data_IF_099231662844
#
_entry.id   IF_099231662844
#
_cell.length_a   1.000
_cell.length_b   1.000
_cell.length_c   1.000
_cell.angle_alpha   90.00
_cell.angle_beta   90.00
_cell.angle_gamma   90.00
#
_symmetry.space_group_name_H-M   'P 1'
#
loop_
_entity.id
_entity.type
_entity.pdbx_description
1 polymer ?
#
# COMPACT_ATOMS: atom_id res chain seq x y z
N UNK A 1 19.33 28.07 -8.03
CA UNK A 1 19.15 28.91 -9.02
C UNK A 1 20.32 27.93 -10.01
N UNK A 2 20.88 27.01 -9.78
CA UNK A 2 22.25 26.58 -11.13
C UNK A 2 21.80 25.25 -12.28
N UNK A 3 20.26 25.30 -11.51
CA UNK A 3 19.64 24.09 -12.90
C UNK A 3 19.00 25.11 -14.01
N UNK A 4 19.04 24.43 -15.00
CA UNK A 4 19.12 25.05 -15.91
C UNK A 4 17.10 24.59 -16.22
N UNK A 5 16.38 25.63 -16.86
CA UNK A 5 15.28 25.93 -16.74
C UNK A 5 15.04 25.16 -18.25
N UNK A 6 15.55 25.10 -18.92
CA UNK A 6 16.00 24.62 -20.84
C UNK A 6 15.66 23.44 -20.84
N UNK A 7 14.48 23.07 -21.35
CA UNK A 7 14.55 21.73 -22.28
C UNK A 7 15.38 21.61 -23.54
N UNK A 8 16.71 20.66 -23.24
CA UNK A 8 17.23 20.46 -24.82
C UNK A 8 16.29 20.17 -25.77
N UNK A 9 15.40 19.82 -26.27
CA UNK A 9 14.94 19.67 -27.82
C UNK A 9 16.12 19.66 -28.70
N UNK A 10 16.68 18.44 -28.90
CA UNK A 10 18.01 18.53 -29.72
C UNK A 10 16.81 19.09 -31.20
N UNK A 11 17.31 20.25 -31.75
CA UNK A 11 17.42 20.07 -32.93
C UNK A 11 17.62 19.41 -33.98
N UNK A 12 16.75 18.55 -34.80
CA UNK A 12 17.27 17.67 -35.46
C UNK A 12 17.86 16.80 -35.90
N UNK A 13 18.99 16.33 -34.36
CA UNK A 13 19.64 15.02 -34.13
C UNK A 13 18.82 14.10 -33.27
N UNK A 14 18.16 13.10 -33.52
CA UNK A 14 17.32 12.11 -33.05
C UNK A 14 18.81 11.08 -32.16
N UNK A 15 19.23 11.61 -31.25
CA UNK A 15 19.82 10.75 -30.38
C UNK A 15 18.95 10.36 -29.67
N UNK A 16 18.25 9.19 -30.05
CA UNK A 16 17.69 8.02 -29.53
C UNK A 16 16.93 8.37 -27.56
N UNK A 17 16.06 8.52 -28.42
CA UNK A 17 14.60 7.94 -27.80
C UNK A 17 14.67 9.08 -26.36
N UNK A 18 15.52 9.50 -25.27
CA UNK A 18 15.10 9.99 -24.42
C UNK A 18 14.57 11.62 -24.62
N UNK A 19 13.34 11.89 -24.34
CA UNK A 19 12.72 13.31 -23.99
C UNK A 19 13.47 13.59 -22.62
N UNK A 20 14.88 14.01 -22.58
CA UNK A 20 15.28 14.41 -21.64
C UNK A 20 14.99 15.85 -21.06
N UNK A 21 13.95 16.15 -20.57
CA UNK A 21 13.78 17.09 -19.69
C UNK A 21 14.64 16.80 -18.20
N UNK A 22 15.73 17.43 -18.66
CA UNK A 22 16.43 16.60 -16.95
C UNK A 22 17.37 17.74 -16.56
N UNK A 23 16.05 19.14 -16.83
CA UNK A 23 16.41 20.30 -15.68
C UNK A 23 15.92 20.56 -15.00
N UNK A 24 15.12 21.52 -14.14
CA UNK A 24 14.28 22.56 -12.64
C UNK A 24 12.90 21.27 -13.06
N UNK A 25 12.35 21.47 -14.51
CA UNK A 25 11.07 20.86 -14.79
C UNK A 25 10.78 19.21 -14.22
N UNK A 26 11.74 18.86 -14.12
CA UNK A 26 11.79 17.43 -13.70
C UNK A 26 11.85 17.13 -12.63
N UNK A 27 12.52 18.19 -12.03
CA UNK A 27 12.67 18.20 -10.43
C UNK A 27 11.12 18.70 -9.78
N UNK A 28 10.71 19.68 -10.39
CA UNK A 28 9.63 20.32 -10.02
C UNK A 28 8.45 19.38 -10.74
N UNK A 29 8.30 18.95 -11.58
CA UNK A 29 7.58 17.29 -11.57
C UNK A 29 7.31 16.65 -10.66
N UNK A 30 8.52 15.69 -10.26
CA UNK A 30 8.70 14.86 -9.50
C UNK A 30 8.92 15.16 -7.83
N UNK A 31 8.85 16.64 -7.50
CA UNK A 31 8.27 17.03 -6.21
C UNK A 31 6.55 17.03 -5.90
N UNK A 32 6.16 17.91 -7.27
CA UNK A 32 4.65 17.98 -7.11
C UNK A 32 3.89 16.45 -7.13
N UNK A 33 4.52 15.59 -7.53
CA UNK A 33 4.43 13.94 -7.95
C UNK A 33 3.03 13.95 -9.14
N UNK A 34 3.37 14.87 -9.79
CA UNK A 34 2.69 14.74 -11.42
C UNK A 34 2.78 13.54 -12.38
N UNK A 35 2.44 13.32 -13.25
CA UNK A 35 2.24 12.39 -14.03
C UNK A 35 3.36 12.63 -15.04
N UNK A 36 4.12 11.92 -15.57
CA UNK A 36 5.17 12.08 -16.65
C UNK A 36 4.61 12.21 -17.85
N UNK A 37 5.27 12.87 -19.04
CA UNK A 37 4.53 12.74 -20.43
C UNK A 37 4.99 11.79 -20.60
N UNK A 38 5.98 10.79 -20.75
CA UNK A 38 6.39 9.88 -21.11
C UNK A 38 6.03 8.50 -20.58
N UNK A 39 4.96 7.94 -19.92
CA UNK A 39 5.38 7.03 -18.74
C UNK A 39 5.17 5.67 -19.20
N UNK A 40 6.14 5.13 -18.53
CA UNK A 40 6.38 3.51 -18.84
C UNK A 40 5.54 2.95 -18.31
N UNK A 41 5.23 1.55 -19.16
CA UNK A 41 3.98 0.33 -18.31
C UNK A 41 5.12 -0.07 -17.32
N UNK A 42 4.58 -0.20 -16.28
CA UNK A 42 5.18 -1.69 -15.09
C UNK A 42 4.44 -2.66 -15.11
N UNK A 43 4.85 -3.48 -14.94
CA UNK A 43 4.30 -5.07 -14.02
C UNK A 43 3.60 -4.68 -12.73
N UNK A 44 2.24 -4.74 -12.74
CA UNK A 44 1.85 -5.06 -11.74
C UNK A 44 1.89 -6.45 -10.19
N UNK A 45 2.79 -7.39 -11.07
CA UNK A 45 2.62 -9.00 -10.93
C UNK A 45 4.45 -9.48 -10.55
N UNK A 46 4.48 -10.02 -9.79
CA UNK A 46 5.94 -11.21 -10.08
C UNK A 46 5.66 -11.94 -10.80
N UNK A 47 6.61 -12.20 -11.59
CA UNK A 47 6.16 -13.81 -12.86
C UNK A 47 7.03 -13.51 -13.81
N UNK A 48 6.84 -14.02 -14.75
CA UNK A 48 7.78 -14.51 -16.48
C UNK A 48 7.10 -13.74 -16.90
N UNK A 49 8.11 -13.11 -18.61
CA UNK A 49 7.29 -13.06 -19.80
C UNK A 49 7.29 -14.16 -20.33
N UNK A 50 5.85 -14.15 -20.44
CA UNK A 50 5.40 -15.52 -21.51
C UNK A 50 5.79 -15.28 -22.26
N UNK A 51 4.67 -13.89 -22.85
CA UNK A 51 4.29 -13.48 -24.66
C UNK A 51 4.45 -12.14 -24.92
N UNK A 52 4.80 -12.21 -26.32
CA UNK A 52 5.60 -10.59 -26.53
C UNK A 52 4.32 -10.79 -28.17
N UNK A 53 3.30 -10.24 -27.90
CA UNK A 53 2.83 -9.89 -29.25
C UNK A 53 2.30 -9.14 -29.98
N UNK A 54 3.03 -8.56 -31.36
CA UNK A 54 3.25 -7.39 -31.71
C UNK A 54 1.36 -7.67 -32.89
N UNK A 55 0.74 -6.67 -32.82
CA UNK A 55 -0.65 -6.84 -33.29
C UNK A 55 -0.29 -5.79 -34.49
N UNK A 56 -1.09 -5.80 -35.51
CA UNK A 56 -1.33 -4.76 -37.15
C UNK A 56 -1.10 -4.00 -36.54
N UNK A 57 -1.36 -2.97 -35.87
CA UNK A 57 -1.56 -1.72 -35.44
C UNK A 57 -0.02 -1.09 -34.99
N UNK A 58 1.38 -1.99 -34.77
CA UNK A 58 2.18 -1.32 -33.85
C UNK A 58 1.73 -1.56 -32.72
N UNK A 59 1.03 -1.82 -31.94
CA UNK A 59 0.87 -1.90 -30.60
C UNK A 59 0.99 -3.62 -30.21
N UNK A 60 2.29 -3.30 -29.14
CA UNK A 60 2.79 -4.41 -28.55
C UNK A 60 1.74 -5.27 -27.42
N UNK A 61 1.40 -6.59 -27.13
CA UNK A 61 0.80 -6.94 -25.68
C UNK A 61 2.38 -7.50 -25.38
N UNK A 62 2.03 -7.57 -24.15
CA UNK A 62 3.29 -8.00 -22.85
C UNK A 62 2.18 -9.00 -22.02
N UNK A 63 2.28 -10.54 -22.43
CA UNK A 63 1.47 -11.38 -21.19
C UNK A 63 3.38 -11.85 -20.13
N UNK A 64 2.40 -11.45 -19.11
CA UNK A 64 3.44 -12.35 -18.08
C UNK A 64 2.32 -13.31 -17.03
N UNK A 65 3.06 -14.25 -17.39
CA UNK A 65 2.47 -15.66 -16.34
C UNK A 65 3.21 -15.07 -14.63
N UNK A 66 2.06 -15.30 -13.72
CA UNK A 66 2.67 -15.30 -12.15
C UNK A 66 3.67 -16.69 -11.99
N UNK A 67 5.16 -16.12 -11.03
CA UNK A 67 5.44 -17.30 -10.66
C UNK A 67 4.91 -18.31 -9.95
N UNK A 68 3.77 -17.86 -8.25
CA UNK A 68 3.44 -18.37 -7.47
C UNK A 68 1.99 -19.32 -8.21
N UNK A 69 2.62 -20.32 -8.67
CA UNK A 69 1.64 -21.62 -9.01
C UNK A 69 1.57 -21.87 -7.89
N UNK A 70 0.38 -21.75 -7.11
CA UNK A 70 -0.01 -22.44 -5.59
C UNK A 70 -0.16 -24.10 -6.48
N UNK A 71 0.17 -24.62 -6.56
CA UNK A 71 -0.19 -26.03 -6.92
C UNK A 71 -1.74 -26.15 -5.88
N UNK A 72 -3.02 -26.57 -6.68
CA UNK A 72 -3.85 -27.01 -6.01
C UNK A 72 -5.38 -26.34 -6.34
N UNK A 73 -4.92 -24.62 -6.85
CA UNK A 73 -6.18 -24.12 -7.31
C UNK A 73 -6.24 -23.92 -9.01
N UNK A 74 -7.18 -24.89 -9.09
CA UNK A 74 -7.34 -25.44 -10.69
C UNK A 74 -7.97 -23.87 -11.69
N UNK A 75 -7.15 -22.85 -11.98
CA UNK A 75 -7.59 -21.25 -12.60
C UNK A 75 -5.86 -21.19 -13.05
N UNK A 76 -5.37 -21.79 -13.23
CA UNK A 76 -4.13 -21.38 -13.62
C UNK A 76 -3.75 -20.56 -15.30
N UNK A 77 -5.18 -20.58 -16.08
CA UNK A 77 -4.94 -19.42 -17.04
C UNK A 77 -5.76 -18.40 -16.50
N UNK A 78 -6.42 -18.24 -15.31
CA UNK A 78 -6.97 -16.65 -15.19
C UNK A 78 -6.29 -15.70 -14.85
N UNK A 79 -4.86 -15.65 -14.56
CA UNK A 79 -3.99 -14.93 -13.32
C UNK A 79 -3.07 -14.46 -14.42
N UNK A 80 -3.13 -15.00 -15.45
CA UNK A 80 -2.44 -14.10 -16.67
C UNK A 80 -2.39 -12.58 -16.42
N UNK A 81 -1.56 -11.72 -16.79
CA UNK A 81 -1.80 -10.31 -16.49
C UNK A 81 -1.33 -9.79 -17.86
N UNK A 82 -2.33 -8.79 -18.92
CA UNK A 82 -1.83 -8.70 -20.22
C UNK A 82 -1.72 -7.13 -20.26
N UNK A 83 -0.25 -6.77 -20.47
CA UNK A 83 -0.70 -5.28 -20.53
C UNK A 83 -0.47 -4.96 -22.14
N UNK A 84 -1.01 -3.90 -22.36
CA UNK A 84 -1.23 -3.44 -23.59
C UNK A 84 -0.30 -2.07 -24.21
N UNK A 85 0.95 -2.12 -24.20
CA UNK A 85 1.92 -0.93 -24.50
C UNK A 85 1.79 0.04 -26.06
N UNK A 86 1.18 0.88 -25.52
CA UNK A 86 1.36 1.62 -26.97
C UNK A 86 2.04 2.22 -27.87
N UNK A 87 2.04 2.35 -29.11
CA UNK A 87 3.22 1.93 -30.33
C UNK A 87 4.25 3.39 -29.95
N UNK A 88 4.21 4.27 -29.47
CA UNK A 88 5.30 5.31 -29.00
C UNK A 88 6.17 5.13 -28.04
N UNK A 89 6.28 3.34 -27.30
CA UNK A 89 7.28 3.15 -26.65
C UNK A 89 7.71 2.28 -26.72
N UNK A 90 8.95 2.22 -26.26
CA UNK A 90 9.90 1.25 -26.76
C UNK A 90 10.29 -0.18 -25.68
N UNK A 91 9.68 -1.03 -25.96
CA UNK A 91 9.83 -2.38 -25.11
C UNK A 91 11.57 -2.59 -24.92
N UNK A 92 11.30 -2.91 -23.18
CA UNK A 92 12.61 -3.33 -22.48
C UNK A 92 13.14 -4.28 -22.26
N UNK A 93 11.97 -5.60 -22.10
CA UNK A 93 11.48 -6.88 -21.60
C UNK A 93 11.97 -7.98 -22.77
N UNK A 94 12.45 -8.93 -22.49
CA UNK A 94 12.78 -10.11 -23.24
C UNK A 94 11.37 -11.22 -23.05
N UNK A 95 10.95 -12.22 -24.25
CA UNK A 95 10.16 -13.43 -23.43
C UNK A 95 11.29 -14.20 -22.61
N UNK A 96 10.56 -14.73 -21.49
CA UNK A 96 11.29 -15.54 -20.49
C UNK A 96 12.01 -15.33 -20.10
N UNK A 97 11.77 -14.02 -19.74
CA UNK A 97 12.86 -13.06 -18.48
C UNK A 97 11.54 -12.71 -17.69
N UNK A 98 12.36 -13.31 -16.07
CA UNK A 98 11.50 -12.90 -15.05
C UNK A 98 11.53 -11.41 -14.40
N UNK A 99 10.47 -11.63 -13.93
CA UNK A 99 9.74 -9.68 -13.83
C UNK A 99 9.44 -9.51 -12.45
N UNK A 100 9.94 -8.81 -11.46
CA UNK A 100 9.13 -8.20 -10.44
C UNK A 100 8.04 -6.61 -10.44
N UNK A 101 7.04 -7.07 -9.66
CA UNK A 101 5.98 -6.28 -9.82
C UNK A 101 7.01 -4.56 -9.31
N UNK A 102 6.31 -3.93 -9.82
CA UNK A 102 7.18 -2.26 -9.86
C UNK A 102 7.85 -2.54 -10.89
N UNK A 103 8.59 -2.93 -11.97
CA UNK A 103 9.50 -3.30 -13.08
C UNK A 103 8.97 -2.63 -14.04
N UNK A 104 9.93 -1.97 -14.68
CA UNK A 104 9.21 -1.23 -16.02
C UNK A 104 9.34 -2.32 -17.07
N UNK A 105 7.90 -2.34 -17.98
CA UNK A 105 8.69 -3.03 -19.18
C UNK A 105 8.89 -2.04 -20.57
N UNK A 106 8.51 -1.22 -20.23
CA UNK A 106 8.68 -0.08 -21.57
C UNK A 106 9.93 0.98 -21.25
N UNK A 107 10.83 1.47 -22.14
CA UNK A 107 11.15 2.79 -22.13
C UNK A 107 10.52 4.12 -21.38
N UNK A 108 10.91 5.16 -20.41
CA UNK A 108 10.03 6.12 -20.15
C UNK A 108 10.53 6.47 -18.54
N UNK A 109 9.18 7.09 -17.97
CA UNK A 109 9.30 7.26 -16.74
C UNK A 109 8.18 6.71 -15.58
N UNK A 110 8.42 6.31 -14.75
CA UNK A 110 7.38 5.69 -13.85
C UNK A 110 6.10 6.76 -12.99
N UNK A 111 4.90 6.30 -12.92
CA UNK A 111 4.43 7.39 -12.70
C UNK A 111 4.00 7.08 -11.15
N UNK A 112 4.77 7.59 -9.59
CA UNK A 112 4.76 7.27 -8.64
C UNK A 112 3.36 7.35 -7.93
N UNK A 113 2.22 7.25 -9.02
CA UNK A 113 0.74 7.01 -8.63
C UNK A 113 0.62 5.27 -8.56
N UNK A 114 1.55 4.58 -9.69
CA UNK A 114 1.38 3.32 -9.83
C UNK A 114 2.17 2.40 -9.18
N UNK A 115 3.28 3.40 -8.62
CA UNK A 115 4.26 2.77 -7.74
C UNK A 115 3.69 2.31 -6.05
N UNK A 116 3.15 3.43 -6.03
CA UNK A 116 2.36 3.31 -4.34
C UNK A 116 0.88 2.43 -4.17
N UNK A 117 0.72 2.30 -5.57
CA UNK A 117 -0.65 0.83 -5.85
C UNK A 117 0.18 -0.33 -5.49
N UNK A 118 1.10 -0.46 -6.03
CA UNK A 118 1.79 -1.98 -6.71
C UNK A 118 2.77 -2.41 -5.22
N UNK A 119 4.20 -1.39 -4.88
CA UNK A 119 4.69 -1.50 -3.98
C UNK A 119 4.33 -0.67 -2.51
N UNK A 120 3.64 0.21 -2.34
CA UNK A 120 3.75 1.44 -1.45
C UNK A 120 4.58 2.28 -0.88
N UNK A 121 4.15 2.79 -0.12
CA UNK A 121 5.02 4.66 0.31
C UNK A 121 6.23 4.70 -0.27
N UNK A 122 6.68 3.59 0.87
CA UNK A 122 8.90 3.32 0.72
C UNK A 122 9.30 3.25 -0.60
N UNK A 123 8.48 2.47 -1.57
CA UNK A 123 9.58 2.57 -3.08
C UNK A 123 8.70 3.47 -3.61
N UNK A 124 7.89 4.54 -3.49
CA UNK A 124 8.03 5.69 -3.68
C UNK A 124 8.97 6.57 -3.62
N UNK A 125 9.22 6.60 -2.21
CA UNK A 125 10.40 7.50 -1.49
C UNK A 125 11.29 7.10 -2.06
N UNK A 126 12.07 6.23 -2.59
CA UNK A 126 13.12 5.30 -2.58
C UNK A 126 13.53 5.50 -4.33
N UNK A 127 12.07 5.73 -5.40
CA UNK A 127 11.96 6.25 -6.43
C UNK A 127 12.16 7.56 -6.53
N UNK A 128 11.43 7.94 -5.64
CA UNK A 128 11.74 9.86 -6.26
C UNK A 128 12.73 10.22 -5.42
N UNK A 129 13.16 9.70 -4.18
CA UNK A 129 14.77 9.73 -3.77
C UNK A 129 16.06 9.81 -5.20
N UNK A 130 16.36 8.63 -5.62
CA UNK A 130 16.95 8.18 -7.17
C UNK A 130 16.74 8.87 -8.13
N UNK A 131 15.76 9.19 -8.26
CA UNK A 131 15.18 9.72 -9.58
C UNK A 131 15.48 11.50 -9.86
N UNK A 132 15.24 12.63 -8.43
CA UNK A 132 15.74 13.42 -8.11
C UNK A 132 17.27 13.75 -8.17
N UNK A 133 17.63 12.81 -7.20
CA UNK A 133 19.13 13.12 -7.12
C UNK A 133 19.73 12.17 -8.78
N UNK A 134 19.54 11.62 -9.65
CA UNK A 134 19.93 11.74 -10.59
C UNK A 134 19.83 12.71 -11.53
N UNK A 135 18.32 13.63 -12.12
CA UNK A 135 18.52 14.62 -12.33
C UNK A 135 19.93 15.76 -11.85
N UNK A 136 20.28 16.27 -10.18
CA UNK A 136 21.28 16.80 -9.82
C UNK A 136 22.53 16.35 -9.95
N UNK A 137 22.98 14.91 -10.11
CA UNK A 137 24.22 14.50 -10.53
C UNK A 137 24.38 14.66 -11.71
N UNK A 138 23.21 14.38 -12.87
CA UNK A 138 23.00 15.01 -14.21
C UNK A 138 23.73 16.12 -14.60
N UNK A 139 23.46 17.37 -13.90
CA UNK A 139 23.84 19.26 -13.78
C UNK A 139 24.99 19.20 -12.89
N UNK A 140 26.01 17.76 -12.48
CA UNK A 140 27.56 17.94 -11.90
C UNK A 140 26.95 18.47 -10.27
N UNK A 141 26.14 18.59 -9.62
CA UNK A 141 25.55 18.75 -8.33
C UNK A 141 25.50 17.83 -7.34
N UNK A 142 26.44 17.55 -6.63
CA UNK A 142 26.19 16.49 -5.48
C UNK A 142 25.75 16.58 -4.09
N UNK A 143 24.61 16.47 -3.94
CA UNK A 143 23.63 16.69 -2.65
C UNK A 143 23.54 15.46 -1.46
N UNK A 144 23.67 15.59 -0.80
CA UNK A 144 23.22 14.66 0.58
C UNK A 144 21.94 13.91 0.42
N UNK A 145 22.11 12.60 0.04
CA UNK A 145 20.23 11.97 0.38
C UNK A 145 19.51 12.51 1.29
N UNK A 146 20.12 13.08 2.54
CA UNK A 146 19.77 13.72 3.62
C UNK A 146 18.67 14.43 3.77
N UNK A 147 19.26 15.74 2.55
CA UNK A 147 18.73 16.38 2.23
C UNK A 147 17.07 16.53 1.58
N UNK A 148 17.03 15.46 0.59
CA UNK A 148 16.34 14.76 -0.34
C UNK A 148 15.47 14.45 0.80
N UNK A 149 15.73 13.23 1.50
CA UNK A 149 14.70 12.81 1.80
C UNK A 149 14.25 13.40 3.19
N UNK A 150 14.53 14.21 3.65
CA UNK A 150 13.83 15.35 4.32
C UNK A 150 12.97 16.21 3.49
N UNK A 151 13.10 16.49 2.60
CA UNK A 151 11.89 17.06 1.59
C UNK A 151 10.87 15.68 1.39
N UNK A 152 10.99 15.24 1.17
CA UNK A 152 10.25 13.64 0.10
C UNK A 152 9.38 13.61 1.36
N UNK A 153 9.93 13.55 2.50
CA UNK A 153 8.96 12.97 3.81
C UNK A 153 7.63 14.16 4.16
N UNK A 154 8.08 15.39 4.05
CA UNK A 154 6.93 16.86 3.52
C UNK A 154 6.41 16.40 2.59
N UNK A 155 6.22 15.99 1.71
CA UNK A 155 5.83 15.48 0.17
C UNK A 155 3.92 14.90 1.28
N UNK A 156 2.94 15.86 1.39
CA UNK A 156 1.83 16.02 2.06
C UNK A 156 0.98 14.86 0.91
N UNK A 157 1.28 14.59 0.03
CA UNK A 157 -0.05 13.83 -0.96
C UNK A 157 0.14 12.33 -0.50
N UNK A 158 1.35 12.16 -0.77
CA UNK A 158 1.91 10.64 0.07
C UNK A 158 1.85 9.76 1.45
N UNK A 159 1.40 11.20 2.07
CA UNK A 159 1.37 10.80 3.52
C UNK A 159 0.44 10.99 3.96
N UNK A 160 -0.72 11.05 3.38
CA UNK A 160 -2.31 11.45 3.75
C UNK A 160 -2.86 9.96 3.60
N UNK A 161 -3.88 9.61 4.33
CA UNK A 161 -5.03 8.57 4.21
C UNK A 161 -6.56 9.02 3.99
N UNK A 162 -7.23 8.19 3.25
CA UNK A 162 -8.57 8.61 3.15
C UNK A 162 -8.93 7.41 3.59
N UNK A 163 -10.17 8.77 5.22
CA UNK A 163 -10.69 7.72 5.98
C UNK A 163 -12.22 7.20 5.49
N UNK A 164 -12.24 5.90 4.90
CA UNK A 164 -12.92 5.04 4.89
C UNK A 164 -14.23 4.88 6.05
N UNK A 165 -13.91 4.78 7.14
CA UNK A 165 -14.63 4.62 8.40
C UNK A 165 -14.13 4.84 9.23
N UNK A 166 -14.91 5.74 10.28
CA UNK A 166 -14.30 5.86 11.87
C UNK A 166 -14.40 5.45 12.66
N UNK A 167 -15.57 4.26 12.79
CA UNK A 167 -16.05 3.56 13.42
C UNK A 167 -15.66 4.19 15.11
N UNK A 168 -14.99 3.68 15.92
CA UNK A 168 -14.95 4.06 17.49
C UNK A 168 -14.03 5.47 17.77
N UNK A 169 -13.07 5.84 16.33
CA UNK A 169 -12.07 7.22 16.67
C UNK A 169 -12.86 8.39 16.42
N UNK A 170 -12.19 9.33 16.57
CA UNK A 170 -12.38 10.69 16.72
C UNK A 170 -12.38 11.44 15.20
N UNK A 171 -12.06 10.27 14.19
CA UNK A 171 -11.54 10.37 13.15
C UNK A 171 -13.41 11.20 12.11
N UNK A 172 -13.25 12.07 10.96
CA UNK A 172 -14.19 11.75 10.40
C UNK A 172 -14.26 10.93 9.29
N UNK A 173 -15.42 10.06 8.83
CA UNK A 173 -15.72 9.50 7.70
C UNK A 173 -15.73 9.85 6.08
N UNK A 174 -14.85 9.88 5.19
CA UNK A 174 -14.38 11.03 4.55
C UNK A 174 -13.68 11.98 4.42
N UNK A 175 -12.86 11.96 5.35
CA UNK A 175 -11.75 12.97 6.04
C UNK A 175 -10.21 12.60 5.38
N UNK A 176 -9.84 13.78 4.26
CA UNK A 176 -8.16 12.78 4.45
C UNK A 176 -7.41 13.49 5.46
N UNK A 177 -6.45 12.35 6.44
CA UNK A 177 -5.76 12.76 7.73
C UNK A 177 -4.25 12.23 7.04
N UNK A 178 -3.34 12.84 8.02
CA UNK A 178 -1.94 12.17 7.87
C UNK A 178 -2.12 10.72 8.61
N UNK A 179 -1.22 10.00 7.87
CA UNK A 179 -0.87 8.60 8.53
C UNK A 179 -0.51 8.54 10.23
N UNK A 180 0.14 9.59 10.27
CA UNK A 180 1.00 9.48 11.40
C UNK A 180 -0.44 10.27 12.71
N UNK A 181 -1.54 10.84 12.15
CA UNK A 181 -2.49 11.00 13.20
C UNK A 181 -3.16 9.99 12.62
N UNK A 182 -3.59 9.45 11.91
CA UNK A 182 -4.19 7.90 11.60
C UNK A 182 -3.69 7.08 13.12
N UNK A 183 -2.52 6.92 12.81
CA UNK A 183 -1.94 6.04 14.03
C UNK A 183 -2.33 6.33 15.08
N UNK A 184 -1.60 7.67 15.75
CA UNK A 184 -2.57 8.28 16.89
C UNK A 184 -4.11 7.70 17.54
N UNK A 185 -4.57 8.24 16.60
CA UNK A 185 -6.28 7.76 16.64
C UNK A 185 -6.18 6.44 17.06
N UNK A 186 -6.04 5.36 16.18
CA UNK A 186 -6.16 4.27 16.00
C UNK A 186 -5.65 3.58 17.56
N UNK A 187 -4.13 4.06 18.04
CA UNK A 187 -3.29 3.40 19.46
C UNK A 187 -4.24 4.24 20.77
N UNK A 188 -4.64 5.41 20.30
CA UNK A 188 -5.82 6.01 21.21
C UNK A 188 -7.42 5.10 21.72
N UNK A 189 -7.92 4.33 20.23
CA UNK A 189 -9.31 3.80 20.48
C UNK A 189 -8.73 2.19 20.92
N UNK A 190 -7.21 1.72 20.50
CA UNK A 190 -6.98 0.72 21.25
C UNK A 190 -7.02 0.54 22.90
N UNK A 191 -5.90 1.90 23.42
CA UNK A 191 -6.00 1.77 24.76
C UNK A 191 -7.42 2.21 25.64
N UNK A 192 -8.27 2.67 24.98
CA UNK A 192 -9.59 3.25 25.80
C UNK A 192 -10.34 1.99 25.27
N UNK A 193 -9.64 0.93 24.27
CA UNK A 193 -10.83 -1.00 24.66
C UNK A 193 -9.65 -1.64 25.79
N UNK A 194 -8.36 -1.19 26.13
CA UNK A 194 -7.80 -2.25 27.23
C UNK A 194 -8.29 -1.45 28.40
N UNK A 195 -8.61 -0.62 28.86
CA UNK A 195 -9.04 -0.32 29.60
C UNK A 195 -10.89 -0.39 30.31
N UNK A 196 -11.34 0.08 29.16
CA UNK A 196 -12.80 -0.92 29.25
C UNK A 196 -12.89 -2.32 29.45
N UNK A 197 -12.15 -3.09 29.07
CA UNK A 197 -11.99 -4.69 29.14
C UNK A 197 -11.53 -5.09 30.58
N UNK A 198 -10.53 -3.96 30.98
CA UNK A 198 -10.21 -4.40 32.12
C UNK A 198 -10.98 -3.62 33.35
N UNK A 199 -11.73 -2.71 33.22
CA UNK A 199 -12.98 -2.33 33.91
C UNK A 199 -14.12 -3.43 33.98
N UNK A 200 -14.11 -3.95 33.10
CA UNK A 200 -15.32 -5.28 32.56
C UNK A 200 -14.89 -6.51 33.59
N UNK A 201 -13.52 -6.76 33.78
CA UNK A 201 -13.25 -7.59 33.88
C UNK A 201 -12.89 -7.79 35.62
N UNK A 202 -12.81 -6.28 36.51
CA UNK A 202 -12.84 -6.12 37.71
C UNK A 202 -14.61 -6.44 38.41
N UNK A 203 -15.31 -5.95 37.43
CA UNK A 203 -16.75 -5.64 37.93
C UNK A 203 -17.20 -7.17 37.79
N UNK A 204 -16.60 -8.22 37.43
CA UNK A 204 -16.65 -9.86 37.09
C UNK A 204 -16.38 -10.38 38.23
N UNK A 205 -14.74 -9.86 38.41
CA UNK A 205 -14.65 -10.51 39.64
C UNK A 205 -15.56 -10.91 40.94
N UNK A 206 -14.77 -11.91 41.95
CA UNK A 206 -15.93 -12.22 43.17
C UNK A 206 -17.12 -11.88 42.89
N UNK A 207 -18.12 -11.98 41.49
CA UNK A 207 -19.29 -12.01 41.86
C UNK A 207 -19.66 -13.40 41.82
N UNK A 208 -20.81 -13.54 42.47
CA UNK A 208 -21.86 -14.53 42.14
C UNK A 208 -22.59 -15.02 41.36
N UNK A 209 -22.87 -16.20 40.45
CA UNK A 209 -23.94 -16.35 39.41
C UNK A 209 -25.61 -16.46 40.15
N UNK A 210 -26.57 -15.71 39.98
CA UNK A 210 -28.00 -16.13 40.41
C UNK A 210 -28.17 -17.18 39.07
N UNK A 211 -28.09 -17.20 38.27
CA UNK A 211 -28.28 -17.76 36.85
C UNK A 211 -27.36 -19.13 36.43
N UNK A 212 -27.68 -20.19 36.00
CA UNK A 212 -26.28 -20.78 35.07
C UNK A 212 -26.47 -19.98 34.02
N UNK A 213 -25.29 -19.94 33.08
CA UNK A 213 -24.81 -19.21 32.27
C UNK A 213 -24.56 -20.34 31.14
N UNK A 214 -25.55 -20.46 29.81
CA UNK A 214 -25.73 -21.72 29.22
C UNK A 214 -25.16 -20.61 27.53
N UNK A 215 -23.94 -21.21 27.07
CA UNK A 215 -24.17 -20.81 25.57
C UNK A 215 -25.03 -21.01 24.63
N UNK A 216 -25.63 -20.03 24.10
CA UNK A 216 -26.61 -19.77 22.86
C UNK A 216 -26.30 -20.85 21.87
N UNK A 217 -25.17 -20.84 21.52
CA UNK A 217 -24.70 -21.88 20.00
C UNK A 217 -24.68 -23.47 20.49
N UNK A 218 -24.19 -23.27 21.54
CA UNK A 218 -23.30 -25.20 22.56
C UNK A 218 -24.17 -25.31 23.12
N UNK A 219 -25.18 -24.89 23.85
CA UNK A 219 -25.97 -24.96 24.64
C UNK A 219 -24.97 -25.61 26.05
N UNK A 220 -23.94 -25.42 26.07
CA UNK A 220 -23.21 -25.91 26.88
C UNK A 220 -23.28 -25.12 28.20
N UNK A 221 -23.06 -25.44 29.47
CA UNK A 221 -23.24 -24.91 31.04
C UNK A 221 -21.75 -24.37 31.07
N UNK A 222 -21.51 -22.84 30.73
CA UNK A 222 -20.61 -22.27 31.59
C UNK A 222 -19.85 -21.97 32.50
N UNK A 223 -20.99 -21.31 33.38
CA UNK A 223 -21.11 -21.35 34.97
C UNK A 223 -22.34 -21.98 35.21
N UNK A 224 -22.44 -22.56 36.72
CA UNK A 224 -23.24 -23.04 37.36
C UNK A 224 -23.73 -22.17 38.21
N UNK A 225 -25.22 -22.08 38.87
CA UNK A 225 -25.86 -21.19 39.63
C UNK A 225 -24.93 -21.49 40.88
N UNK A 226 -24.51 -20.17 41.26
CA UNK A 226 -24.00 -19.51 42.74
C UNK A 226 -22.47 -19.76 42.87
N UNK A 227 -21.56 -20.16 41.56
CA UNK A 227 -20.26 -20.16 41.26
C UNK A 227 -19.89 -18.85 41.24
N UNK A 228 -18.58 -19.12 42.05
CA UNK A 228 -17.81 -17.42 41.65
C UNK A 228 -17.19 -17.32 40.42
N UNK A 229 -17.66 -16.03 39.85
CA UNK A 229 -16.82 -15.90 38.53
C UNK A 229 -15.15 -15.33 39.02
N UNK A 230 -14.20 -16.35 38.56
CA UNK A 230 -12.94 -16.13 38.35
C UNK A 230 -12.33 -16.09 37.38
N UNK A 231 -10.57 -15.76 37.18
CA UNK A 231 -10.09 -15.23 36.00
C UNK A 231 -9.91 -16.60 35.11
N UNK A 232 -10.31 -17.45 35.59
CA UNK A 232 -10.14 -18.79 34.71
C UNK A 232 -11.67 -18.76 33.55
N UNK A 233 -13.06 -18.10 33.98
CA UNK A 233 -14.23 -18.13 33.60
C UNK A 233 -14.88 -17.04 33.03
N UNK A 234 -13.55 -16.12 33.28
CA UNK A 234 -14.14 -15.00 32.62
C UNK A 234 -13.74 -14.71 30.74
N UNK A 235 -12.64 -15.46 30.33
CA UNK A 235 -12.30 -15.92 29.24
C UNK A 235 -13.37 -16.54 28.17
N UNK A 236 -13.65 -17.32 28.83
CA UNK A 236 -14.75 -18.05 28.71
C UNK A 236 -15.68 -17.81 28.51
N UNK A 237 -16.37 -16.39 29.16
CA UNK A 237 -17.75 -15.50 29.23
C UNK A 237 -17.81 -14.62 28.08
N UNK A 238 -16.52 -13.79 27.85
CA UNK A 238 -16.03 -13.12 26.56
C UNK A 238 -16.01 -13.75 25.47
N UNK A 239 -16.00 -15.04 25.47
CA UNK A 239 -15.84 -16.04 23.52
C UNK A 239 -17.21 -15.84 23.31
N UNK A 240 -17.81 -17.05 24.77
CA UNK A 240 -19.32 -17.60 24.16
C UNK A 240 -20.61 -16.03 24.20
N UNK A 241 -21.02 -16.30 23.25
CA UNK A 241 -22.39 -15.49 22.94
C UNK A 241 -23.44 -16.07 24.11
N UNK A 242 -24.16 -15.00 24.79
CA UNK A 242 -25.20 -15.60 25.78
C UNK A 242 -26.33 -14.40 25.86
N UNK A 243 -27.57 -14.78 26.20
CA UNK A 243 -28.75 -13.66 26.42
C UNK A 243 -28.67 -13.02 27.47
N UNK A 244 -28.72 -13.64 28.81
CA UNK A 244 -28.91 -13.26 29.69
C UNK A 244 -27.41 -13.39 30.96
N UNK A 245 -26.60 -12.39 31.71
CA UNK A 245 -25.49 -13.03 32.80
C UNK A 245 -26.55 -12.33 33.93
N UNK A 246 -26.67 -12.84 35.16
CA UNK A 246 -27.08 -12.30 35.98
C UNK A 246 -26.10 -12.53 37.68
N UNK A 247 -25.64 -11.22 38.08
CA UNK A 247 -24.34 -11.68 39.35
C UNK A 247 -25.40 -11.05 40.62
N UNK A 248 -24.73 -11.36 41.33
CA UNK A 248 -24.65 -10.67 42.63
C UNK A 248 -23.21 -10.41 43.29
N UNK A 249 -23.48 -9.53 44.06
CA UNK A 249 -22.12 -8.66 45.19
C UNK A 249 -21.93 -10.02 46.54
#
# INVERSE_FOLDING_TARGET
>A
TQLTLRTFHTGGIKITGEDITLGLPRVEQLFEVRKPKKQAVISEINGTVEDIIKENNNRNKVVISPETSIEGLSNSEEKKKIYHIPPELRLIVEKGQKISAGEKLTVGFIDPHEILKIQGIKAVQEYLLKEIQAVYRSQGVNINDKHIEAIIRQIARLNMVYVRSARDSELLSGELVYVSDFEKANLKVVEENKEIVEKNKELLENRRTISPLVSDKTGEVIVEEGENITNKTIPKIEVYEFSDLKIVD
#
